data_IF_829058403410
#
_entry.id   IF_829058403410
#
_cell.length_a   1.000
_cell.length_b   1.000
_cell.length_c   1.000
_cell.angle_alpha   90.00
_cell.angle_beta   90.00
_cell.angle_gamma   90.00
#
_symmetry.space_group_name_H-M   'P 1'
#
loop_
_entity.id
_entity.type
_entity.pdbx_description
1 polymer ?
#
# COMPACT_ATOMS: atom_id res chain seq x y z
N UNK A 1 9.30 36.75 16.47
CA UNK A 1 10.23 36.70 15.36
C UNK A 1 9.61 35.44 14.49
N UNK A 2 9.24 35.09 13.98
CA UNK A 2 8.72 33.82 13.15
C UNK A 2 9.96 32.94 12.97
N UNK A 3 10.21 32.14 13.49
CA UNK A 3 11.43 31.09 13.08
C UNK A 3 10.90 30.02 11.74
N UNK A 4 11.57 30.03 11.06
CA UNK A 4 11.51 29.03 9.92
C UNK A 4 11.92 28.35 9.65
N UNK A 5 11.59 26.84 9.87
CA UNK A 5 12.15 25.70 10.16
C UNK A 5 12.09 24.51 8.61
N UNK A 6 13.16 24.58 7.33
CA UNK A 6 13.37 23.75 6.39
C UNK A 6 12.91 22.52 6.78
N UNK A 7 13.11 21.80 7.87
CA UNK A 7 12.66 20.35 7.77
C UNK A 7 11.19 20.44 8.40
N UNK A 8 10.91 21.49 8.90
CA UNK A 8 8.83 21.41 9.12
C UNK A 8 8.51 22.13 7.62
N UNK A 9 8.91 22.82 6.80
CA UNK A 9 8.27 22.93 5.28
C UNK A 9 8.30 21.85 4.48
N UNK A 10 9.33 21.35 4.55
CA UNK A 10 9.66 19.95 4.10
C UNK A 10 8.52 19.10 4.20
N UNK A 11 8.50 18.53 5.06
CA UNK A 11 7.09 17.81 5.94
C UNK A 11 6.01 18.18 5.85
N UNK A 12 5.39 19.65 5.90
CA UNK A 12 4.28 19.91 5.49
C UNK A 12 4.23 19.58 3.92
N UNK A 13 5.27 20.44 3.00
CA UNK A 13 4.78 19.98 1.25
C UNK A 13 4.92 18.54 1.15
N UNK A 14 5.38 17.59 1.74
CA UNK A 14 5.09 15.89 2.05
C UNK A 14 3.34 16.12 2.20
N UNK A 15 3.12 16.11 3.27
CA UNK A 15 1.66 16.35 3.59
C UNK A 15 0.32 16.69 2.84
N UNK A 16 1.19 17.90 2.16
CA UNK A 16 0.24 19.00 1.36
C UNK A 16 0.10 18.34 0.00
N UNK A 17 1.29 17.12 -0.64
CA UNK A 17 1.19 16.89 -1.59
C UNK A 17 0.42 15.50 -1.56
N UNK A 18 0.30 14.97 -0.35
CA UNK A 18 -0.82 13.61 -0.32
C UNK A 18 -2.45 13.98 -0.33
N UNK A 19 -2.34 15.71 -0.04
CA UNK A 19 -4.04 15.98 -0.17
C UNK A 19 -4.61 16.54 -1.16
N UNK A 20 -3.32 16.95 -2.31
CA UNK A 20 -3.55 17.31 -3.54
C UNK A 20 -4.35 16.11 -4.27
N UNK A 21 -5.39 16.14 -4.63
CA UNK A 21 -6.17 15.26 -5.83
C UNK A 21 -6.36 16.06 -6.87
N UNK A 22 -5.03 15.68 -8.09
CA UNK A 22 -4.80 16.21 -9.10
C UNK A 22 -5.81 15.14 -9.78
N UNK A 23 -6.67 15.41 -10.34
CA UNK A 23 -7.69 14.34 -10.85
C UNK A 23 -7.23 13.90 -12.20
N UNK A 24 -6.07 14.54 -13.01
CA UNK A 24 -5.37 14.16 -13.90
C UNK A 24 -4.09 13.53 -14.05
N UNK A 25 -4.08 12.13 -13.10
CA UNK A 25 -3.70 11.31 -13.44
C UNK A 25 -3.24 10.51 -14.42
N UNK A 26 -2.84 10.81 -15.84
CA UNK A 26 -2.73 10.36 -16.66
C UNK A 26 -2.07 9.15 -16.71
N UNK A 27 -2.62 8.11 -17.24
CA UNK A 27 -1.78 6.96 -17.17
C UNK A 27 -1.96 5.85 -15.48
N UNK A 28 -0.74 4.40 -15.61
CA UNK A 28 -0.96 3.99 -14.64
C UNK A 28 -0.58 3.79 -13.21
N UNK A 29 -1.97 4.58 -12.39
CA UNK A 29 -1.90 4.94 -11.22
C UNK A 29 -0.86 3.92 -10.42
N UNK A 30 -1.03 2.62 -10.48
CA UNK A 30 -0.66 1.75 -9.94
C UNK A 30 1.02 2.07 -10.23
N UNK A 31 1.61 2.14 -11.27
CA UNK A 31 2.91 2.52 -11.36
C UNK A 31 3.08 3.79 -10.38
N UNK A 32 2.40 4.78 -10.52
CA UNK A 32 2.91 6.20 -9.82
C UNK A 32 2.80 5.43 -8.08
N UNK A 33 2.39 4.86 -8.02
CA UNK A 33 1.94 4.21 -6.52
C UNK A 33 3.06 3.29 -6.02
N UNK A 34 3.86 2.61 -7.02
CA UNK A 34 5.02 1.75 -7.05
C UNK A 34 6.13 2.53 -7.31
N UNK A 35 6.39 3.43 -7.65
CA UNK A 35 7.67 4.81 -7.83
C UNK A 35 7.59 5.44 -6.95
N UNK A 36 6.54 6.00 -5.95
CA UNK A 36 6.90 6.55 -4.82
C UNK A 36 6.84 5.95 -3.66
N UNK A 37 6.44 4.68 -3.70
CA UNK A 37 7.13 3.72 -2.67
C UNK A 37 8.69 3.19 -2.87
N UNK A 38 8.82 3.10 -4.12
CA UNK A 38 10.14 3.05 -4.20
C UNK A 38 10.98 4.11 -4.00
N UNK A 39 10.74 5.31 -4.38
CA UNK A 39 12.19 6.50 -4.22
C UNK A 39 11.66 7.01 -2.58
N UNK A 40 10.57 6.67 -2.00
CA UNK A 40 10.40 6.88 -0.76
C UNK A 40 11.51 5.77 0.31
N UNK A 41 11.54 4.72 -0.25
CA UNK A 41 12.70 3.96 0.15
C UNK A 41 14.05 3.79 0.16
N UNK A 42 14.27 4.29 -1.45
CA UNK A 42 15.92 4.97 -1.98
C UNK A 42 15.82 6.44 -0.42
N UNK A 43 15.07 7.34 -0.65
CA UNK A 43 15.55 8.06 0.25
C UNK A 43 15.70 7.75 1.91
N UNK A 44 14.84 6.40 2.28
CA UNK A 44 15.36 5.87 3.64
C UNK A 44 16.72 5.22 3.47
N UNK A 45 16.92 4.32 2.59
CA UNK A 45 18.33 4.16 2.57
C UNK A 45 19.29 4.50 2.13
N UNK A 46 19.27 5.77 1.64
CA UNK A 46 20.05 6.93 1.75
C UNK A 46 20.26 7.65 2.80
N UNK A 47 19.03 7.43 3.64
CA UNK A 47 19.80 8.44 5.00
C UNK A 47 19.99 7.47 5.96
N UNK A 48 19.57 6.23 5.96
CA UNK A 48 20.02 5.13 6.78
C UNK A 48 21.31 4.96 6.70
N UNK A 49 22.25 4.92 5.62
CA UNK A 49 23.98 4.95 4.99
C UNK A 49 24.32 6.02 6.19
N UNK A 50 23.80 7.04 5.60
CA UNK A 50 24.62 8.94 5.82
C UNK A 50 24.13 9.11 7.41
N UNK A 51 23.26 8.93 7.69
CA UNK A 51 22.75 8.83 9.25
C UNK A 51 23.23 7.56 9.86
N UNK A 52 24.06 6.76 10.11
CA UNK A 52 24.47 5.76 10.21
C UNK A 52 23.60 5.13 11.92
N UNK A 53 22.11 4.61 10.77
CA UNK A 53 21.10 3.54 11.17
C UNK A 53 20.97 2.65 10.88
N UNK A 54 20.43 1.62 12.24
CA UNK A 54 20.72 -0.07 11.81
C UNK A 54 19.54 -0.33 11.05
N UNK A 55 18.52 0.42 11.37
CA UNK A 55 16.80 0.24 10.65
C UNK A 55 16.27 1.51 9.93
N UNK A 56 15.49 0.89 8.97
CA UNK A 56 14.77 2.10 8.19
C UNK A 56 13.39 2.87 9.24
N UNK A 57 12.64 3.56 8.52
CA UNK A 57 11.79 4.01 9.53
C UNK A 57 10.29 3.42 8.82
N UNK A 58 9.22 3.03 9.88
CA UNK A 58 7.96 2.21 9.44
C UNK A 58 7.50 3.05 8.51
N UNK A 59 7.16 2.09 7.16
CA UNK A 59 6.14 3.22 6.62
C UNK A 59 5.25 2.17 5.94
N UNK A 60 4.14 1.88 7.39
CA UNK A 60 2.78 1.52 7.25
C UNK A 60 1.69 2.41 6.93
N UNK A 61 2.44 3.76 7.41
CA UNK A 61 1.33 4.96 7.36
C UNK A 61 1.31 5.47 6.53
N UNK A 62 1.99 5.91 5.84
CA UNK A 62 2.52 6.51 4.74
C UNK A 62 2.35 5.27 3.49
N UNK A 63 2.47 4.00 3.66
CA UNK A 63 1.87 3.16 2.40
C UNK A 63 0.19 3.39 2.73
N UNK A 64 -0.35 3.63 3.31
CA UNK A 64 -1.60 3.72 4.02
C UNK A 64 -2.53 5.18 3.29
N UNK A 65 -1.57 5.96 3.60
CA UNK A 65 -1.60 7.18 3.28
C UNK A 65 -1.71 6.98 1.53
N UNK A 66 -0.85 6.66 1.27
CA UNK A 66 -0.39 6.66 -0.33
C UNK A 66 -1.79 6.05 -1.06
N UNK A 67 -2.08 4.46 -0.53
CA UNK A 67 -3.43 3.99 -1.02
C UNK A 67 -4.55 4.83 -0.96
N UNK A 68 -4.60 5.71 0.11
CA UNK A 68 -6.29 6.51 0.49
C UNK A 68 -5.86 7.85 -0.65
N UNK A 69 -5.48 8.55 -0.66
CA UNK A 69 -4.73 9.34 -1.74
C UNK A 69 -5.14 8.83 -3.04
N UNK A 70 -4.70 7.97 -3.88
CA UNK A 70 -4.92 7.33 -5.06
C UNK A 70 -5.95 6.81 -5.08
N UNK A 71 -7.17 6.16 -4.08
CA UNK A 71 -8.37 6.55 -4.08
C UNK A 71 -9.01 7.25 -3.98
N UNK A 72 -8.89 8.47 -3.59
CA UNK A 72 -9.56 9.69 -3.88
C UNK A 72 -9.33 9.90 -5.43
N UNK A 73 -8.36 9.72 -5.81
CA UNK A 73 -7.66 10.72 -6.95
C UNK A 73 -8.65 9.22 -8.14
N UNK A 74 -8.91 8.49 -8.00
CA UNK A 74 -9.58 7.27 -8.74
C UNK A 74 -11.23 7.56 -8.70
N UNK A 75 -11.42 7.12 -6.97
CA UNK A 75 -12.93 7.55 -7.08
C UNK A 75 -13.70 8.19 -7.69
N UNK A 76 -15.42 8.30 -8.14
CA UNK A 76 -15.74 9.58 -8.56
C UNK A 76 -16.21 10.46 -7.37
N UNK A 77 -16.78 11.40 -7.04
CA UNK A 77 -16.96 12.72 -6.44
C UNK A 77 -17.98 11.80 -4.92
N UNK A 78 -18.93 11.33 -5.18
CA UNK A 78 -20.19 10.46 -4.84
C UNK A 78 -19.07 9.45 -3.61
N UNK A 79 -18.10 8.80 -3.92
CA UNK A 79 -17.10 8.47 -2.77
C UNK A 79 -16.75 9.60 -2.16
N UNK A 80 -16.32 8.66 -0.66
CA UNK A 80 -15.57 10.02 0.18
C UNK A 80 -14.70 8.82 1.01
N UNK A 81 -13.55 8.77 1.06
CA UNK A 81 -11.96 8.05 1.70
C UNK A 81 -11.28 8.44 3.11
N UNK A 82 -11.84 7.94 4.09
CA UNK A 82 -11.76 8.02 5.37
C UNK A 82 -10.46 7.17 5.87
N UNK A 83 -9.20 7.55 6.08
CA UNK A 83 -8.29 6.68 6.77
C UNK A 83 -8.77 6.42 8.76
N UNK A 84 -8.92 5.33 9.22
CA UNK A 84 -8.99 5.15 10.79
C UNK A 84 -9.71 5.37 11.09
N UNK A 85 -11.37 5.84 10.49
CA UNK A 85 -12.69 6.21 10.94
C UNK A 85 -13.06 5.07 12.14
N UNK A 86 -13.31 5.05 12.85
CA UNK A 86 -13.74 4.22 14.06
C UNK A 86 -15.04 4.20 13.96
N UNK A 87 -15.84 3.10 14.55
CA UNK A 87 -16.94 3.05 14.72
C UNK A 87 -17.14 2.00 16.37
N UNK A 88 -17.50 2.70 17.62
CA UNK A 88 -17.60 1.54 18.31
C UNK A 88 -16.47 1.12 18.73
N UNK A 89 -15.21 0.11 19.28
CA UNK A 89 -14.30 -0.72 19.13
C UNK A 89 -13.68 -1.33 17.86
N UNK A 90 -13.85 -0.78 16.73
CA UNK A 90 -13.69 -1.46 15.19
C UNK A 90 -13.17 -0.06 14.49
N UNK A 91 -11.57 -0.38 14.05
CA UNK A 91 -11.04 0.94 13.20
C UNK A 91 -10.53 0.31 12.23
N UNK A 92 -10.38 0.40 10.98
CA UNK A 92 -10.12 -0.28 10.00
C UNK A 92 -8.95 0.97 9.48
N UNK A 93 -8.36 0.74 8.67
CA UNK A 93 -7.28 1.36 7.66
C UNK A 93 -7.77 1.99 6.79
N UNK A 94 -9.09 1.75 6.16
CA UNK A 94 -9.21 2.87 5.38
C UNK A 94 -10.61 2.01 5.07
N UNK A 95 -12.09 3.22 5.56
CA UNK A 95 -13.50 3.36 5.41
C UNK A 95 -13.85 4.05 3.99
N UNK A 96 -14.66 3.75 3.29
CA UNK A 96 -15.33 4.28 1.88
C UNK A 96 -16.50 4.70 2.71
N UNK A 97 -17.08 6.04 2.35
CA UNK A 97 -18.28 6.02 2.31
C UNK A 97 -18.94 6.27 0.17
N UNK A 98 -20.22 6.02 0.19
CA UNK A 98 -20.72 6.72 -1.07
C UNK A 98 -22.28 7.14 -0.93
N UNK A 99 -22.47 8.58 -0.74
CA UNK A 99 -23.88 9.17 -0.55
C UNK A 99 -23.63 9.65 0.60
N UNK A 100 -22.52 9.13 1.47
CA UNK A 100 -22.82 9.40 3.12
C UNK A 100 -23.11 7.59 3.84
N UNK A 101 -23.01 6.70 2.98
CA UNK A 101 -22.99 5.90 3.74
C UNK A 101 -22.34 4.80 3.57
N UNK A 102 -21.84 4.30 4.68
CA UNK A 102 -20.83 2.73 4.55
C UNK A 102 -20.64 2.25 3.20
N UNK A 103 -19.74 2.08 2.59
CA UNK A 103 -19.68 1.53 1.39
C UNK A 103 -18.86 0.21 1.69
N UNK A 104 -17.45 0.52 1.63
CA UNK A 104 -16.42 -0.26 2.11
C UNK A 104 -15.09 -0.29 3.11
N UNK A 105 -14.96 -1.30 3.60
CA UNK A 105 -14.01 -1.21 4.65
C UNK A 105 -12.53 -1.82 3.99
N UNK A 106 -11.61 -1.47 3.98
CA UNK A 106 -10.17 -1.77 3.77
C UNK A 106 -9.11 -1.55 4.67
N UNK A 107 -8.40 -3.37 4.78
CA UNK A 107 -7.18 -3.22 5.78
C UNK A 107 -5.62 -3.25 4.97
N UNK A 108 -5.00 -2.46 5.22
CA UNK A 108 -3.61 -2.34 4.24
C UNK A 108 -2.65 -3.13 5.13
N UNK A 109 -1.71 -3.95 4.35
CA UNK A 109 -0.32 -4.02 5.10
C UNK A 109 1.04 -3.95 3.88
N UNK A 110 1.69 -3.47 4.83
CA UNK A 110 3.33 -3.30 4.14
C UNK A 110 4.10 -4.34 4.26
N UNK A 111 4.49 -5.11 5.62
CA UNK A 111 5.03 -6.15 5.72
C UNK A 111 4.22 -7.36 7.08
N UNK A 112 4.07 -8.33 6.67
CA UNK A 112 3.48 -9.48 7.29
C UNK A 112 4.77 -10.28 8.22
N UNK A 113 5.59 -9.32 8.76
CA UNK A 113 6.33 -9.67 9.96
C UNK A 113 5.38 -10.13 11.18
N UNK A 114 5.09 -11.45 11.45
CA UNK A 114 3.72 -11.67 12.52
C UNK A 114 2.33 -12.22 11.74
N UNK A 115 2.15 -12.51 10.64
CA UNK A 115 0.88 -13.52 10.95
C UNK A 115 1.00 -14.67 9.71
N UNK A 116 2.15 -15.38 10.01
CA UNK A 116 1.57 -16.76 9.62
C UNK A 116 0.10 -17.59 9.82
N UNK A 117 -0.33 -17.01 10.67
CA UNK A 117 -1.33 -17.09 11.81
C UNK A 117 -2.50 -16.66 11.11
N UNK A 118 -2.93 -15.51 10.51
CA UNK A 118 -3.59 -14.54 9.71
C UNK A 118 -4.37 -15.58 8.51
N UNK A 119 -3.17 -15.99 7.75
CA UNK A 119 -3.49 -16.83 6.79
C UNK A 119 -3.79 -18.25 7.71
N UNK A 120 -2.73 -19.31 7.91
CA UNK A 120 -3.24 -20.29 8.70
C UNK A 120 -4.38 -20.68 9.36
N UNK A 121 -4.76 -19.76 10.10
CA UNK A 121 -5.99 -20.00 11.47
C UNK A 121 -7.44 -19.51 10.72
N UNK A 122 -7.66 -18.82 8.99
CA UNK A 122 -8.33 -17.68 9.35
C UNK A 122 -8.87 -16.68 9.69
N UNK A 123 -8.00 -16.16 10.47
CA UNK A 123 -8.31 -14.88 11.42
C UNK A 123 -8.54 -13.59 10.71
N UNK A 124 -7.84 -13.51 9.61
CA UNK A 124 -7.88 -12.52 8.03
C UNK A 124 -9.95 -12.17 8.00
N UNK A 125 -10.79 -13.42 8.17
CA UNK A 125 -11.99 -13.93 7.96
C UNK A 125 -12.52 -13.15 8.77
N UNK A 126 -11.84 -13.71 10.33
CA UNK A 126 -13.20 -13.20 11.65
C UNK A 126 -12.45 -11.47 11.21
N UNK A 127 -11.80 -11.08 11.04
CA UNK A 127 -11.85 -9.68 11.35
C UNK A 127 -12.18 -9.08 10.43
N UNK A 128 -12.29 -9.38 9.14
CA UNK A 128 -13.45 -8.65 7.63
C UNK A 128 -14.85 -8.95 7.85
N UNK A 129 -15.37 -10.01 8.84
CA UNK A 129 -16.51 -10.28 9.30
C UNK A 129 -16.78 -9.53 10.57
N UNK A 130 -15.97 -9.07 11.25
CA UNK A 130 -16.10 -7.81 12.20
C UNK A 130 -16.30 -6.65 11.30
N UNK A 131 -15.36 -6.00 10.45
CA UNK A 131 -15.43 -5.28 10.10
C UNK A 131 -16.91 -4.71 9.24
N UNK A 132 -17.12 -6.18 8.18
CA UNK A 132 -18.50 -5.90 7.51
C UNK A 132 -19.84 -5.81 8.56
N UNK A 133 -19.74 -6.81 9.77
CA UNK A 133 -20.97 -6.50 10.45
C UNK A 133 -21.09 -4.49 11.63
N UNK A 134 -20.14 -4.11 12.07
CA UNK A 134 -19.79 -3.18 12.86
C UNK A 134 -19.96 -2.12 11.50
N UNK A 135 -19.44 -2.00 10.73
CA UNK A 135 -19.95 -1.30 9.52
C UNK A 135 -21.08 -1.25 8.64
N UNK A 136 -22.03 -2.38 8.74
CA UNK A 136 -22.82 -2.74 8.07
C UNK A 136 -22.70 -2.60 6.68
N UNK A 137 -21.88 -3.02 6.25
CA UNK A 137 -21.44 -2.88 4.36
C UNK A 137 -21.50 -4.64 4.34
N UNK A 138 -21.29 -4.82 3.33
CA UNK A 138 -21.14 -6.73 2.51
C UNK A 138 -20.32 -6.83 2.73
N UNK A 139 -19.79 -8.08 3.24
CA UNK A 139 -18.75 -9.35 3.00
C UNK A 139 -17.81 -9.17 1.97
N UNK A 140 -18.20 -8.87 0.82
CA UNK A 140 -17.46 -8.72 -0.04
C UNK A 140 -16.86 -7.23 -0.52
N UNK A 141 -17.26 -6.25 -0.05
CA UNK A 141 -16.32 -5.22 0.35
C UNK A 141 -15.61 -4.51 1.43
N UNK A 142 -15.58 -5.77 2.68
CA UNK A 142 -14.67 -6.01 3.42
C UNK A 142 -13.13 -6.60 3.09
N UNK A 143 -12.10 -6.22 2.89
CA UNK A 143 -10.96 -6.60 2.15
C UNK A 143 -9.50 -6.46 2.76
N UNK A 144 -8.40 -6.89 2.02
CA UNK A 144 -7.34 -6.51 2.56
C UNK A 144 -6.26 -5.96 1.12
N UNK A 145 -5.93 -4.68 1.52
CA UNK A 145 -4.98 -4.61 0.28
C UNK A 145 -3.23 -5.18 0.92
N UNK A 146 -2.54 -5.73 0.16
CA UNK A 146 -1.04 -6.22 0.56
C UNK A 146 -0.47 -5.18 -0.66
N UNK A 147 1.19 -4.61 0.23
CA UNK A 147 1.54 -4.26 -0.69
C UNK A 147 2.46 -5.43 -1.97
N UNK A 148 3.28 -6.54 -1.04
CA UNK A 148 3.39 -7.67 -1.68
C UNK A 148 2.77 -8.69 -1.21
N UNK A 149 2.60 -10.00 -2.17
CA UNK A 149 2.83 -10.92 -1.80
C UNK A 149 3.25 -11.57 -1.74
N UNK A 150 5.10 -11.53 -1.47
CA UNK A 150 6.28 -12.33 -1.34
C UNK A 150 6.19 -12.48 0.36
N UNK A 151 5.83 -11.26 1.46
CA UNK A 151 6.01 -11.07 2.91
C UNK A 151 5.04 -12.64 3.11
N UNK A 152 3.94 -12.85 2.85
CA UNK A 152 3.56 -13.92 3.72
C UNK A 152 4.60 -15.38 3.54
N UNK A 153 4.42 -15.97 2.68
CA UNK A 153 4.88 -17.02 2.20
C UNK A 153 5.43 -17.60 0.78
N UNK A 154 6.23 -18.64 0.41
CA UNK A 154 6.03 -19.13 -0.93
C UNK A 154 5.24 -19.84 -1.44
N UNK A 155 3.93 -20.44 -0.96
CA UNK A 155 2.66 -21.01 -1.30
C UNK A 155 1.55 -19.86 -1.69
N UNK A 156 1.76 -18.54 -0.79
CA UNK A 156 0.42 -17.28 -0.56
C UNK A 156 1.60 -16.97 -2.23
N UNK A 157 3.01 -16.48 -1.78
CA UNK A 157 3.50 -15.83 -3.62
C UNK A 157 2.87 -16.43 -4.72
N UNK A 158 2.80 -18.08 -4.75
CA UNK A 158 2.56 -18.80 -5.78
C UNK A 158 0.95 -18.52 -5.96
N UNK A 159 0.34 -18.13 -5.49
CA UNK A 159 -1.20 -17.93 -5.68
C UNK A 159 -1.23 -17.02 -6.35
N UNK A 160 -0.83 -16.01 -6.28
CA UNK A 160 -1.04 -14.13 -6.96
C UNK A 160 0.20 -14.66 -8.38
N UNK A 161 1.23 -14.92 -8.35
CA UNK A 161 2.28 -15.39 -9.31
C UNK A 161 2.07 -16.00 -10.79
N UNK A 162 1.28 -17.49 -10.27
CA UNK A 162 0.59 -18.24 -10.88
C UNK A 162 -0.92 -18.31 -11.49
N UNK A 163 -1.63 -17.16 -10.63
CA UNK A 163 -2.99 -16.81 -10.92
C UNK A 163 -3.87 -18.07 -10.58
N UNK A 164 -3.88 -18.78 -9.81
CA UNK A 164 -4.30 -20.06 -8.92
C UNK A 164 -5.80 -19.72 -8.61
N UNK A 165 -6.66 -20.54 -8.89
CA UNK A 165 -7.83 -20.19 -8.13
C UNK A 165 -7.48 -20.22 -6.99
N UNK A 166 -8.17 -19.56 -6.17
CA UNK A 166 -7.50 -19.68 -4.51
C UNK A 166 -8.57 -18.83 -3.66
N UNK A 167 -9.31 -19.26 -2.66
CA UNK A 167 -10.29 -18.43 -1.68
C UNK A 167 -9.56 -17.28 -0.94
N UNK A 168 -8.45 -17.01 -1.22
CA UNK A 168 -7.68 -15.93 -0.35
C UNK A 168 -8.14 -14.56 -1.59
N UNK A 169 -7.85 -14.80 -2.80
CA UNK A 169 -8.23 -13.98 -3.70
C UNK A 169 -9.38 -13.62 -3.54
N UNK A 170 -10.43 -13.64 -2.69
CA UNK A 170 -12.03 -12.83 -2.62
C UNK A 170 -11.49 -12.08 -1.75
N UNK A 171 -10.30 -12.00 -0.72
CA UNK A 171 -10.44 -11.01 0.45
C UNK A 171 -9.12 -10.07 0.26
N UNK A 172 -8.28 -11.21 -0.22
CA UNK A 172 -6.91 -10.58 -0.10
C UNK A 172 -6.52 -10.23 -1.72
N UNK A 173 -5.78 -8.60 -1.71
CA UNK A 173 -5.15 -8.38 -3.00
C UNK A 173 -3.69 -7.76 -2.34
N UNK A 174 -2.93 -7.97 -2.73
CA UNK A 174 -1.19 -7.96 -2.97
C UNK A 174 -1.25 -7.29 -4.41
N UNK A 175 -0.66 -5.84 -4.39
CA UNK A 175 -0.45 -4.86 -5.62
C UNK A 175 0.88 -5.38 -6.48
N UNK A 176 1.53 -6.13 -5.62
CA UNK A 176 3.43 -6.26 -6.17
C UNK A 176 3.22 -7.95 -5.59
N UNK A 177 4.27 -8.27 -6.24
CA UNK A 177 4.86 -9.81 -6.11
C UNK A 177 5.82 -9.50 -5.05
N UNK A 178 6.89 -8.61 -5.52
CA UNK A 178 7.61 -7.93 -4.30
C UNK A 178 7.62 -6.41 -3.66
N UNK A 179 8.08 -6.22 -2.54
CA UNK A 179 7.86 -4.84 -2.24
C UNK A 179 8.61 -3.65 -3.23
N UNK A 180 8.22 -2.82 -3.42
CA UNK A 180 8.47 -1.62 -4.14
C UNK A 180 9.80 -1.03 -3.24
N UNK A 181 11.19 -2.01 -3.40
CA UNK A 181 12.45 -1.87 -3.04
C UNK A 181 13.06 -1.78 -3.20
N UNK A 182 14.09 -0.55 -3.25
CA UNK A 182 15.52 -1.00 -4.31
C UNK A 182 16.55 -1.92 -4.33
N UNK A 183 16.30 -2.79 -2.81
CA UNK A 183 16.94 -3.83 -2.96
C UNK A 183 16.54 -5.20 -3.87
N UNK A 184 15.83 -4.64 -5.02
CA UNK A 184 15.23 -5.68 -5.85
C UNK A 184 15.91 -5.28 -7.25
N UNK A 185 16.56 -3.87 -7.54
CA UNK A 185 17.20 -3.66 -8.23
C UNK A 185 19.00 -3.65 -8.14
N UNK A 186 19.39 -3.23 -7.00
CA UNK A 186 20.57 -3.14 -6.46
C UNK A 186 21.58 -4.28 -6.64
N UNK A 187 22.36 -3.94 -7.20
CA UNK A 187 23.72 -4.69 -7.18
C UNK A 187 24.39 -4.90 -5.58
N UNK A 188 24.16 -4.59 -5.01
CA UNK A 188 24.72 -4.32 -3.44
C UNK A 188 24.28 -5.22 -2.59
N UNK A 189 24.76 -6.31 -1.89
CA UNK A 189 24.35 -7.35 -0.90
C UNK A 189 24.84 -7.30 0.13
N UNK A 190 23.81 -8.01 1.04
CA UNK A 190 24.46 -8.39 2.68
C UNK A 190 24.83 -7.28 3.04
N UNK A 191 26.21 -7.32 4.12
CA UNK A 191 26.06 -5.94 4.66
C UNK A 191 26.58 -4.74 3.80
N UNK A 192 27.37 -5.15 3.01
CA UNK A 192 27.42 -3.26 2.32
C UNK A 192 26.26 -3.06 1.92
N UNK A 193 25.23 -2.74 2.02
CA UNK A 193 23.72 -2.14 2.07
C UNK A 193 23.99 -1.44 3.36
N UNK A 194 24.52 -1.55 4.08
CA UNK A 194 24.52 -1.05 5.69
C UNK A 194 25.34 0.46 5.47
N UNK A 195 26.87 -0.28 4.25
CA UNK A 195 27.49 1.48 4.28
C UNK A 195 27.53 2.04 2.72
N UNK A 196 26.46 1.39 1.76
CA UNK A 196 26.95 1.81 0.76
C UNK A 196 25.29 2.05 -0.25
N UNK A 197 24.90 2.84 -0.63
CA UNK A 197 23.45 2.98 -1.35
C UNK A 197 23.92 3.22 -2.83
N UNK A 198 22.42 2.92 -3.55
CA UNK A 198 23.04 2.96 -5.18
C UNK A 198 21.91 4.29 -5.71
N UNK A 199 22.08 5.05 -6.52
CA UNK A 199 20.77 5.81 -7.12
C UNK A 199 19.93 5.02 -8.41
N UNK A 200 18.59 5.09 -8.67
CA UNK A 200 17.73 4.17 -9.91
C UNK A 200 17.21 4.97 -10.88
N UNK A 201 17.62 4.88 -12.11
CA UNK A 201 16.82 5.53 -13.17
C UNK A 201 15.42 5.05 -12.91
N UNK A 202 14.82 6.26 -14.05
CA UNK A 202 13.33 6.09 -13.72
C UNK A 202 12.76 4.64 -14.71
N UNK A 203 13.46 4.71 -15.66
CA UNK A 203 13.39 3.42 -16.76
C UNK A 203 13.38 1.96 -15.98
N UNK A 204 14.30 1.70 -15.29
CA UNK A 204 14.99 0.65 -14.39
C UNK A 204 13.89 0.47 -13.09
N UNK A 205 13.36 1.55 -12.75
CA UNK A 205 11.77 1.19 -11.67
C UNK A 205 10.91 1.01 -12.26
N UNK A 206 10.42 1.36 -13.44
CA UNK A 206 9.55 1.17 -14.27
C UNK A 206 9.27 -0.48 -14.94
N UNK A 207 10.18 -0.97 -15.40
CA UNK A 207 10.76 -2.50 -15.53
C UNK A 207 10.76 -3.27 -14.66
N UNK A 208 11.10 -2.69 -13.12
CA UNK A 208 10.88 -3.52 -12.04
C UNK A 208 9.95 -3.62 -12.06
N UNK A 209 8.63 -2.23 -12.15
CA UNK A 209 7.09 -2.61 -11.66
C UNK A 209 6.20 -3.29 -12.54
N UNK A 210 6.93 -3.46 -14.22
CA UNK A 210 5.87 -4.28 -15.17
C UNK A 210 6.17 -5.77 -14.49
N UNK A 211 7.15 -6.26 -14.40
CA UNK A 211 7.66 -7.65 -14.24
C UNK A 211 7.08 -7.93 -12.32
N UNK A 212 6.84 -6.88 -11.81
CA UNK A 212 6.61 -7.29 -10.29
C UNK A 212 5.11 -7.14 -9.88
N UNK A 213 4.34 -6.40 -11.18
CA UNK A 213 3.12 -6.09 -10.50
C UNK A 213 2.08 -7.64 -10.83
N UNK A 214 0.89 -7.99 -9.70
CA UNK A 214 0.05 -9.31 -9.95
C UNK A 214 -1.20 -9.10 -10.78
N UNK A 215 -1.81 -8.11 -11.17
CA UNK A 215 -1.76 -8.14 -12.57
C UNK A 215 -1.91 -6.70 -13.20
N UNK A 216 -2.17 -6.29 -14.47
CA UNK A 216 -2.03 -5.36 -14.80
C UNK A 216 -3.21 -4.05 -14.53
N UNK A 217 -2.61 -3.11 -13.45
CA UNK A 217 -2.93 -1.82 -13.30
C UNK A 217 -4.03 -2.39 -12.18
N UNK A 218 -2.82 -3.32 -10.90
CA UNK A 218 -3.28 -3.84 -9.18
C UNK A 218 -4.57 -3.26 -8.80
N UNK A 219 -4.30 -1.36 -8.48
CA UNK A 219 -4.79 -0.77 -7.76
C UNK A 219 -6.60 -0.65 -8.32
N UNK A 220 -6.25 0.07 -9.82
CA UNK A 220 -7.37 0.27 -10.39
C UNK A 220 -8.29 -1.52 -10.66
N UNK A 221 -7.90 -2.05 -10.85
CA UNK A 221 -8.46 -3.67 -10.69
C UNK A 221 -9.04 -3.66 -9.77
N UNK A 222 -8.90 -3.47 -7.92
CA UNK A 222 -9.25 -3.45 -7.08
C UNK A 222 -10.30 -2.58 -6.68
N UNK A 223 -10.42 -1.63 -7.20
CA UNK A 223 -11.47 -0.50 -7.24
C UNK A 223 -12.59 -0.65 -8.02
N UNK A 224 -12.13 -1.16 -9.10
CA UNK A 224 -13.39 -1.84 -10.48
C UNK A 224 -14.49 -2.89 -9.48
N UNK A 225 -13.38 -4.20 -9.00
CA UNK A 225 -14.00 -5.21 -8.65
C UNK A 225 -15.06 -4.78 -7.31
N UNK A 226 -14.43 -4.22 -6.26
CA UNK A 226 -14.76 -4.16 -5.04
C UNK A 226 -15.81 -3.05 -4.52
N UNK A 227 -15.08 -1.98 -5.36
CA UNK A 227 -15.72 -0.46 -5.24
C UNK A 227 -17.46 0.02 -6.18
N UNK A 228 -16.93 0.41 -7.59
CA UNK A 228 -17.43 0.35 -8.31
C UNK A 228 -18.62 -0.60 -8.88
N UNK A 229 -18.14 -1.83 -8.79
CA UNK A 229 -19.35 -2.96 -9.09
C UNK A 229 -20.51 -3.55 -7.90
#
# INVERSE_FOLDING_TARGET
MKVRSPISDKYSFFLNALLKINKKLSGDVSYHLFYDLFKIRAAQWKYKVKANREVDSALSDVFQDLIAHYFRVLLPKRFEVLCEHKKDKVQPDIIITKNGKYWAAIEVKTTIGWTRDLVKKENYRKRLRTLSQTFGISQKRAFYIFEAARNVNREFLEIFEKDKPHKLRRHIYPLFLNNAHPFNLSEIKGNDRKNYYEEFLDNEIYDLYKRNRVTRNPLQAIIRKKILD
#
